data_IF_907049046926
#
_entry.id   IF_907049046926
#
_cell.length_a   1.000
_cell.length_b   1.000
_cell.length_c   1.000
_cell.angle_alpha   90.00
_cell.angle_beta   90.00
_cell.angle_gamma   90.00
#
_symmetry.space_group_name_H-M   'P 1'
#
loop_
_entity.id
_entity.type
_entity.pdbx_description
1 polymer ?
#
# COMPACT_ATOMS: atom_id res chain seq x y z
N UNK A 1 -36.40 -5.68 -28.10
CA UNK A 1 -36.16 -6.37 -26.77
C UNK A 1 -35.66 -5.18 -25.86
N UNK A 2 -35.44 -4.08 -25.02
CA UNK A 2 -34.94 -3.25 -24.09
C UNK A 2 -34.47 -3.75 -23.27
N UNK A 3 -32.64 -3.76 -23.10
CA UNK A 3 -32.09 -4.02 -22.25
C UNK A 3 -32.00 -3.01 -21.13
N UNK A 4 -32.60 -3.35 -20.35
CA UNK A 4 -32.51 -2.33 -19.00
C UNK A 4 -31.32 -2.41 -18.03
N UNK A 5 -30.76 -1.12 -18.48
CA UNK A 5 -29.98 -0.90 -17.50
C UNK A 5 -29.61 -0.02 -16.25
N UNK A 6 -29.96 -0.86 -15.37
CA UNK A 6 -30.21 -0.83 -14.26
C UNK A 6 -28.57 -0.46 -13.78
N UNK A 7 -28.05 0.86 -13.96
CA UNK A 7 -26.50 1.50 -12.80
C UNK A 7 -26.86 1.88 -11.70
N UNK A 8 -27.19 0.73 -10.61
CA UNK A 8 -26.65 1.28 -8.98
C UNK A 8 -25.56 2.03 -8.87
N UNK A 9 -26.28 3.17 -8.93
CA UNK A 9 -25.06 4.17 -7.99
C UNK A 9 -24.89 3.89 -6.60
N UNK A 10 -23.64 3.44 -6.12
CA UNK A 10 -23.23 3.41 -5.06
C UNK A 10 -23.26 4.31 -4.31
N UNK A 11 -24.35 4.44 -3.39
CA UNK A 11 -24.79 5.46 -1.98
C UNK A 11 -24.46 4.79 -1.17
N UNK A 12 -23.17 5.58 -0.48
CA UNK A 12 -22.43 5.04 0.43
C UNK A 12 -23.41 5.44 1.67
N UNK A 13 -24.71 5.84 2.20
CA UNK A 13 -25.32 6.03 3.15
C UNK A 13 -26.62 5.04 3.38
N UNK A 14 -26.30 4.17 2.95
CA UNK A 14 -27.54 3.09 3.35
C UNK A 14 -27.17 1.69 4.08
N UNK A 15 -26.29 1.90 4.77
CA UNK A 15 -25.28 0.56 5.00
C UNK A 15 -25.57 0.48 6.58
N UNK A 16 -26.83 0.81 7.73
CA UNK A 16 -26.87 0.61 8.86
C UNK A 16 -27.09 -0.61 10.12
N UNK A 17 -28.32 -1.37 9.00
CA UNK A 17 -28.93 -2.77 9.53
C UNK A 17 -28.21 -3.99 8.88
N UNK A 18 -27.66 -3.78 7.53
CA UNK A 18 -27.43 -4.50 6.90
C UNK A 18 -25.91 -5.29 7.34
N UNK A 19 -25.03 -4.59 7.68
CA UNK A 19 -23.82 -4.64 8.64
C UNK A 19 -23.18 -5.71 9.18
N UNK A 20 -23.84 -6.23 9.58
CA UNK A 20 -23.42 -7.35 10.93
C UNK A 20 -23.64 -9.04 10.38
N UNK A 21 -24.41 -9.24 9.09
CA UNK A 21 -24.76 -10.55 8.10
C UNK A 21 -23.96 -10.24 6.81
N UNK A 22 -22.79 -8.89 6.51
CA UNK A 22 -22.52 -8.62 5.74
C UNK A 22 -20.96 -9.09 6.52
N UNK A 23 -20.53 -8.71 7.37
CA UNK A 23 -19.35 -8.95 8.21
C UNK A 23 -19.08 -10.68 8.37
N UNK A 24 -20.21 -10.98 8.93
CA UNK A 24 -20.10 -12.53 9.11
C UNK A 24 -19.45 -13.19 7.33
N UNK A 25 -20.52 -12.73 6.28
CA UNK A 25 -20.28 -14.01 5.51
C UNK A 25 -18.81 -13.29 4.65
N UNK A 26 -18.35 -12.01 5.38
CA UNK A 26 -16.91 -11.66 4.76
C UNK A 26 -15.78 -12.15 5.66
N UNK A 27 -16.04 -12.14 6.86
CA UNK A 27 -14.94 -13.33 8.17
C UNK A 27 -15.12 -14.59 7.56
N UNK A 28 -15.91 -15.33 6.70
CA UNK A 28 -16.31 -16.99 5.93
C UNK A 28 -15.48 -16.53 5.19
N UNK A 29 -15.36 -15.68 4.07
CA UNK A 29 -14.72 -15.76 3.15
C UNK A 29 -13.32 -15.62 2.94
N UNK A 30 -12.61 -15.01 3.96
CA UNK A 30 -11.39 -14.75 4.49
C UNK A 30 -11.06 -15.71 5.29
N UNK A 31 -11.69 -16.67 6.17
CA UNK A 31 -11.08 -18.18 6.54
C UNK A 31 -10.85 -18.74 5.66
N UNK A 32 -11.81 -19.69 4.69
CA UNK A 32 -11.23 -20.26 3.48
C UNK A 32 -10.19 -19.49 2.51
N UNK A 33 -10.21 -17.69 2.28
CA UNK A 33 -9.19 -18.12 1.64
C UNK A 33 -7.71 -18.05 2.13
N UNK A 34 -7.78 -17.72 3.62
CA UNK A 34 -6.61 -17.80 4.18
C UNK A 34 -5.73 -19.47 4.57
N UNK A 35 -7.36 -20.23 4.46
CA UNK A 35 -6.43 -21.68 4.94
C UNK A 35 -6.28 -22.12 3.58
N UNK A 36 -6.69 -21.96 2.40
CA UNK A 36 -6.24 -22.33 1.04
C UNK A 36 -5.01 -21.79 0.74
N UNK A 37 -4.74 -20.63 1.30
CA UNK A 37 -3.06 -19.71 1.24
C UNK A 37 -2.58 -20.38 2.03
N UNK A 38 -2.86 -20.90 3.09
CA UNK A 38 -1.51 -21.97 3.57
C UNK A 38 -1.67 -22.98 2.77
N UNK A 39 -1.97 -23.61 2.78
CA UNK A 39 -2.44 -24.93 2.38
C UNK A 39 -1.26 -24.88 0.52
N UNK A 40 -1.48 -24.03 -0.17
CA UNK A 40 -0.76 -23.51 -1.35
C UNK A 40 0.13 -23.90 -0.80
N UNK A 41 1.01 -22.36 -0.09
CA UNK A 41 1.90 -21.92 0.17
C UNK A 41 2.46 -23.10 1.02
N UNK A 42 2.43 -23.88 1.93
CA UNK A 42 2.60 -24.26 2.95
C UNK A 42 3.09 -23.68 4.32
N UNK A 43 3.64 -22.68 4.33
CA UNK A 43 4.40 -21.85 5.42
C UNK A 43 3.99 -20.37 4.72
N UNK A 44 3.34 -19.72 5.56
CA UNK A 44 3.28 -17.75 5.35
C UNK A 44 3.80 -17.35 6.17
N UNK A 45 4.04 -16.01 6.21
CA UNK A 45 4.24 -14.80 7.38
C UNK A 45 2.77 -13.96 7.09
N UNK A 46 2.77 -13.28 8.07
CA UNK A 46 1.39 -12.27 8.58
C UNK A 46 1.73 -11.28 7.43
N UNK A 47 2.81 -10.73 6.85
CA UNK A 47 2.49 -10.01 5.83
C UNK A 47 2.37 -10.36 4.42
N UNK A 48 3.29 -11.28 4.22
CA UNK A 48 2.62 -12.06 3.17
C UNK A 48 1.35 -12.75 2.51
N UNK A 49 0.46 -12.98 3.89
CA UNK A 49 -0.47 -13.39 3.88
C UNK A 49 -1.89 -12.37 3.59
N UNK A 50 -1.63 -10.94 4.32
CA UNK A 50 -2.52 -9.66 4.32
C UNK A 50 -1.77 -9.24 3.02
N UNK A 51 -0.63 -9.51 2.37
CA UNK A 51 -0.50 -8.82 0.73
C UNK A 51 -0.78 -9.89 -0.19
N UNK A 52 -0.97 -11.02 -0.11
CA UNK A 52 -1.79 -11.89 -1.29
C UNK A 52 -3.50 -11.40 -1.07
N UNK A 53 -4.03 -11.21 -0.33
CA UNK A 53 -5.30 -11.32 0.23
C UNK A 53 -5.88 -9.96 0.07
N UNK A 54 -5.06 -8.73 -0.15
CA UNK A 54 -5.28 -7.16 -0.02
C UNK A 54 -6.47 -6.66 -0.62
N UNK A 55 -6.58 -7.73 -1.96
CA UNK A 55 -7.65 -7.13 -3.07
C UNK A 55 -8.91 -7.34 -2.48
N UNK A 56 -9.18 -8.41 -2.02
CA UNK A 56 -10.12 -9.27 -1.35
C UNK A 56 -10.52 -8.73 -0.02
N UNK A 57 -9.70 -8.72 1.27
CA UNK A 57 -9.99 -8.81 2.54
C UNK A 57 -9.13 -7.38 3.05
N UNK A 58 -9.77 -6.86 4.04
CA UNK A 58 -8.48 -5.50 5.23
C UNK A 58 -7.60 -6.38 5.84
N UNK A 59 -6.58 -5.92 5.41
CA UNK A 59 -5.28 -6.56 6.44
C UNK A 59 -5.89 -6.91 8.25
N UNK A 60 -6.69 -5.74 8.32
CA UNK A 60 -6.68 -6.08 9.92
C UNK A 60 -8.12 -7.30 10.37
N UNK A 61 -8.92 -7.65 9.41
CA UNK A 61 -9.63 -8.72 9.07
C UNK A 61 -8.90 -9.84 9.02
N UNK A 62 -8.11 -10.30 7.87
CA UNK A 62 -7.03 -11.60 7.77
C UNK A 62 -6.00 -11.71 8.94
N UNK A 63 -5.57 -10.40 9.69
CA UNK A 63 -5.26 -10.59 10.93
C UNK A 63 -6.08 -11.41 12.29
N UNK A 64 -7.31 -10.93 12.48
CA UNK A 64 -8.69 -11.02 13.28
C UNK A 64 -9.11 -12.74 13.21
N UNK A 65 -9.03 -12.77 11.63
CA UNK A 65 -9.17 -14.17 11.56
C UNK A 65 -8.22 -15.21 11.62
N UNK A 66 -7.04 -14.73 11.25
CA UNK A 66 -5.92 -15.75 11.77
C UNK A 66 -5.48 -15.99 13.32
N UNK A 67 -6.01 -15.23 13.83
CA UNK A 67 -5.86 -15.21 15.23
C UNK A 67 -6.86 -16.16 15.59
N UNK A 68 -8.09 -16.68 15.44
CA UNK A 68 -9.54 -17.41 15.56
C UNK A 68 -8.94 -18.42 15.24
N UNK A 69 -8.52 -18.77 13.86
CA UNK A 69 -8.10 -19.88 13.36
C UNK A 69 -7.17 -20.74 14.40
N UNK A 70 -6.26 -19.83 14.69
CA UNK A 70 -5.00 -20.15 15.95
C UNK A 70 -5.55 -20.78 17.02
N UNK A 71 -6.64 -20.12 17.73
CA UNK A 71 -7.06 -20.35 18.98
C UNK A 71 -8.23 -21.87 18.42
N UNK A 72 -8.67 -21.85 17.16
CA UNK A 72 -9.46 -23.02 17.02
C UNK A 72 -8.64 -24.34 16.77
N UNK A 73 -7.11 -23.98 16.68
CA UNK A 73 -6.12 -24.83 16.40
C UNK A 73 -6.17 -25.73 14.81
N UNK A 74 -6.97 -24.93 14.16
CA UNK A 74 -6.78 -24.83 12.38
C UNK A 74 -5.37 -24.28 12.19
N UNK A 75 -5.05 -23.40 12.33
CA UNK A 75 -3.58 -22.50 12.04
C UNK A 75 -2.51 -23.02 13.22
N UNK A 76 -1.49 -23.30 12.71
CA UNK A 76 0.18 -23.72 13.84
C UNK A 76 0.73 -22.11 13.59
N UNK A 77 0.67 -21.32 15.13
CA UNK A 77 1.82 -20.12 14.56
C UNK A 77 3.11 -20.66 15.40
N UNK A 78 4.35 -20.38 14.97
CA UNK A 78 5.63 -21.36 14.51
C UNK A 78 6.84 -20.12 14.11
N UNK A 79 8.13 -20.60 14.87
CA UNK A 79 8.81 -19.48 14.78
C UNK A 79 10.29 -20.26 14.67
N UNK A 80 11.08 -19.67 13.29
CA UNK A 80 12.21 -20.38 13.18
C UNK A 80 13.44 -20.26 13.84
N UNK A 81 14.19 -21.20 13.90
CA UNK A 81 15.13 -21.24 15.23
C UNK A 81 16.09 -19.72 14.77
N UNK A 82 16.63 -19.53 16.08
CA UNK A 82 17.64 -18.83 16.12
C UNK A 82 17.46 -17.13 16.75
N UNK A 83 18.30 -16.49 16.76
CA UNK A 83 17.78 -15.01 17.44
C UNK A 83 16.49 -14.60 16.93
N UNK A 84 15.48 -13.88 17.50
CA UNK A 84 14.58 -12.75 17.20
C UNK A 84 14.64 -12.26 16.15
N UNK A 85 14.81 -11.60 15.40
CA UNK A 85 15.14 -10.68 13.86
C UNK A 85 14.45 -9.38 14.63
N UNK A 86 15.56 -8.06 14.24
CA UNK A 86 15.39 -7.01 14.19
C UNK A 86 14.44 -6.58 13.62
N UNK A 87 13.93 -5.42 14.00
CA UNK A 87 12.40 -4.38 13.53
C UNK A 87 12.41 -4.81 12.00
N UNK A 88 11.20 -5.37 11.39
CA UNK A 88 10.52 -5.49 10.58
C UNK A 88 11.29 -7.08 9.97
N UNK A 89 11.62 -7.79 10.79
CA UNK A 89 11.74 -9.16 10.30
C UNK A 89 10.63 -10.42 11.08
N UNK A 90 10.14 -11.52 9.98
CA UNK A 90 8.77 -12.02 10.31
C UNK A 90 9.74 -13.26 11.00
N UNK A 91 9.47 -13.13 12.47
CA UNK A 91 9.54 -14.41 13.58
C UNK A 91 8.24 -14.74 13.53
N UNK A 92 6.96 -14.31 13.20
CA UNK A 92 5.89 -15.51 13.24
C UNK A 92 5.89 -15.64 11.66
N UNK A 93 5.37 -17.65 11.58
CA UNK A 93 5.10 -18.32 10.62
C UNK A 93 3.92 -19.21 11.10
N UNK A 94 2.81 -19.27 9.89
CA UNK A 94 1.77 -19.99 9.84
C UNK A 94 1.63 -20.74 9.17
N UNK A 95 1.63 -22.13 9.41
CA UNK A 95 1.14 -23.30 8.75
C UNK A 95 -0.07 -24.34 9.10
N UNK A 96 -0.63 -24.88 7.84
CA UNK A 96 -1.18 -25.73 8.66
C UNK A 96 -1.07 -27.01 10.03
N UNK A 97 -1.72 -26.94 11.01
CA UNK A 97 -1.85 -27.47 12.34
C UNK A 97 -1.21 -29.42 11.97
N UNK A 98 -1.35 -29.80 10.87
CA UNK A 98 -0.77 -30.81 10.35
C UNK A 98 0.41 -31.34 10.01
N UNK A 99 1.12 -29.75 9.67
CA UNK A 99 1.99 -29.64 9.14
C UNK A 99 3.75 -30.06 9.86
N UNK A 100 4.44 -30.70 8.81
CA UNK A 100 5.90 -31.28 9.46
C UNK A 100 6.60 -29.85 9.57
N UNK A 101 7.28 -29.58 11.00
CA UNK A 101 7.77 -28.00 11.07
C UNK A 101 9.24 -28.12 10.34
N UNK A 102 9.68 -29.83 10.98
CA UNK A 102 11.29 -29.88 10.14
C UNK A 102 11.13 -30.01 8.57
N UNK A 103 10.17 -30.57 7.76
CA UNK A 103 10.55 -30.32 6.51
C UNK A 103 9.78 -29.23 5.76
N UNK A 104 9.42 -27.98 6.53
CA UNK A 104 9.21 -26.35 5.94
C UNK A 104 10.71 -25.59 7.05
N UNK A 105 10.67 -26.19 7.54
CA UNK A 105 12.36 -25.23 8.22
C UNK A 105 12.94 -24.69 7.09
N UNK A 106 13.69 -24.79 5.90
CA UNK A 106 14.38 -24.51 4.88
C UNK A 106 13.27 -23.22 4.44
N UNK A 107 12.38 -23.96 3.99
CA UNK A 107 11.26 -22.72 3.55
C UNK A 107 11.39 -21.67 4.47
N UNK A 108 11.22 -21.50 5.81
CA UNK A 108 10.74 -20.72 6.68
C UNK A 108 12.17 -19.80 6.17
N UNK A 109 13.49 -20.36 6.58
CA UNK A 109 14.22 -19.82 6.76
C UNK A 109 14.96 -19.08 5.59
N UNK A 110 14.38 -19.62 4.29
CA UNK A 110 14.42 -18.69 3.20
C UNK A 110 13.30 -17.37 2.80
N UNK A 111 11.92 -17.73 3.37
CA UNK A 111 11.59 -16.42 3.12
C UNK A 111 11.43 -15.22 4.26
N UNK A 112 11.90 -15.95 5.55
CA UNK A 112 12.79 -15.39 6.41
C UNK A 112 13.41 -14.05 5.78
N UNK A 113 14.70 -14.84 5.05
CA UNK A 113 16.08 -14.19 4.94
C UNK A 113 14.85 -12.91 3.35
N UNK A 114 14.61 -13.63 2.49
CA UNK A 114 13.74 -12.75 1.24
C UNK A 114 13.09 -11.54 1.83
N UNK A 115 12.44 -11.77 2.91
CA UNK A 115 11.52 -10.70 3.96
C UNK A 115 12.64 -9.92 4.32
N UNK A 116 13.50 -9.84 4.83
CA UNK A 116 14.40 -9.39 5.85
C UNK A 116 15.00 -8.17 4.78
N UNK A 117 15.63 -8.86 3.73
CA UNK A 117 16.02 -8.13 2.43
C UNK A 117 14.89 -7.25 1.68
N UNK A 118 13.79 -7.46 1.96
CA UNK A 118 12.98 -6.54 1.12
C UNK A 118 12.49 -5.34 1.77
N UNK A 119 12.72 -5.72 3.31
CA UNK A 119 12.57 -4.95 4.31
C UNK A 119 13.32 -3.70 4.48
N UNK A 120 14.74 -4.32 4.11
CA UNK A 120 16.23 -3.13 4.57
C UNK A 120 16.04 -2.55 3.60
N UNK A 121 15.35 -2.76 2.18
CA UNK A 121 15.05 -1.36 1.29
C UNK A 121 13.94 -0.45 1.56
N UNK A 122 13.02 -0.80 3.00
CA UNK A 122 11.60 -0.07 2.86
C UNK A 122 12.13 0.78 4.72
N UNK A 123 13.62 0.42 4.99
CA UNK A 123 13.72 1.64 6.21
C UNK A 123 14.06 2.61 5.79
N UNK A 124 14.23 3.63 7.03
CA UNK A 124 13.93 4.88 7.10
C UNK A 124 15.32 5.78 6.12
N UNK A 125 16.05 4.99 5.12
CA UNK A 125 16.82 5.91 4.13
C UNK A 125 16.45 4.83 2.57
N UNK A 126 15.25 4.65 2.79
CA UNK A 126 14.66 3.94 1.88
C UNK A 126 15.14 3.57 0.28
N UNK A 127 15.90 3.04 0.33
CA UNK A 127 16.56 3.74 -1.31
C UNK A 127 15.43 3.37 -2.51
N UNK A 128 14.20 2.12 -2.01
CA UNK A 128 13.52 1.91 -2.57
C UNK A 128 12.18 2.91 -2.48
N UNK A 129 11.98 3.87 -1.71
CA UNK A 129 11.34 4.96 -1.63
C UNK A 129 11.71 6.27 -2.55
N UNK A 130 13.52 6.81 -2.05
CA UNK A 130 13.61 7.13 -2.92
C UNK A 130 13.56 7.24 -4.48
N UNK A 131 13.92 6.05 -5.03
CA UNK A 131 13.84 5.07 -6.38
C UNK A 131 12.29 5.19 -6.35
N UNK A 132 11.44 4.77 -6.29
CA UNK A 132 9.79 5.32 -6.54
C UNK A 132 9.55 6.65 -7.19
N UNK A 133 10.20 7.55 -6.29
CA UNK A 133 10.06 9.12 -5.92
C UNK A 133 10.19 9.16 -7.74
N UNK A 134 11.64 9.31 -7.85
CA UNK A 134 12.38 9.32 -9.39
C UNK A 134 11.57 8.62 -10.20
N UNK A 135 10.92 7.40 -10.14
CA UNK A 135 10.19 7.12 -11.14
C UNK A 135 8.98 7.67 -11.67
N UNK A 136 8.51 7.71 -10.18
CA UNK A 136 7.54 9.00 -10.23
C UNK A 136 7.50 10.11 -11.14
N UNK A 137 8.62 10.80 -11.02
CA UNK A 137 9.07 11.75 -11.56
C UNK A 137 9.27 11.71 -13.04
N UNK A 138 10.12 11.00 -13.51
CA UNK A 138 9.98 10.22 -14.85
C UNK A 138 8.45 10.01 -15.12
N UNK A 139 7.54 9.89 -14.37
CA UNK A 139 6.00 9.62 -14.73
C UNK A 139 5.13 10.96 -15.34
N UNK A 140 5.71 11.93 -14.20
CA UNK A 140 5.07 13.34 -14.52
C UNK A 140 5.30 13.78 -15.75
N UNK A 141 7.06 14.00 -15.81
CA UNK A 141 7.16 14.49 -16.90
C UNK A 141 6.54 13.52 -18.42
N UNK A 142 6.96 12.57 -18.23
CA UNK A 142 6.27 11.56 -19.90
C UNK A 142 4.73 12.30 -19.73
N UNK A 143 3.73 12.00 -18.52
CA UNK A 143 2.45 13.21 -18.68
C UNK A 143 2.59 14.52 -18.90
N UNK A 144 3.65 15.18 -19.47
CA UNK A 144 3.86 17.14 -19.63
C UNK A 144 2.98 17.57 -18.19
N UNK A 145 3.66 17.06 -17.15
CA UNK A 145 3.09 18.00 -15.47
C UNK A 145 4.42 18.77 -15.52
N UNK A 146 4.16 19.75 -15.56
CA UNK A 146 5.33 20.61 -14.73
C UNK A 146 5.61 20.50 -13.40
N UNK A 147 6.77 20.30 -13.25
CA UNK A 147 7.21 20.26 -11.99
C UNK A 147 8.17 21.08 -11.33
N UNK A 148 7.68 22.01 -10.39
CA UNK A 148 7.84 23.15 -9.48
C UNK A 148 9.45 22.97 -8.69
N UNK A 149 9.08 21.99 -7.83
CA UNK A 149 10.02 21.46 -6.95
C UNK A 149 10.08 20.22 -6.47
N UNK A 150 10.91 19.94 -5.81
CA UNK A 150 10.76 18.65 -4.92
C UNK A 150 11.53 19.18 -3.61
N UNK A 151 11.00 17.69 -2.81
CA UNK A 151 11.32 18.35 -1.16
C UNK A 151 10.70 19.85 -0.93
N UNK A 152 9.58 20.04 -1.47
CA UNK A 152 8.98 21.38 -1.01
C UNK A 152 7.97 21.64 0.27
N UNK A 153 8.81 22.60 1.27
CA UNK A 153 8.32 23.08 2.32
C UNK A 153 7.52 24.46 2.29
N UNK A 154 7.64 25.04 1.81
CA UNK A 154 7.24 26.65 0.56
C UNK A 154 6.91 26.60 -0.75
N UNK A 155 5.85 27.39 -0.78
CA UNK A 155 5.52 27.50 -2.17
C UNK A 155 4.15 28.51 -2.26
N UNK A 156 4.78 29.06 -3.08
CA UNK A 156 3.98 30.74 -3.84
C UNK A 156 3.60 31.65 -2.43
N UNK A 157 4.47 31.75 -1.59
CA UNK A 157 4.93 32.36 -0.19
C UNK A 157 4.15 31.76 0.71
N UNK A 158 3.34 30.63 0.73
CA UNK A 158 2.92 29.69 1.72
C UNK A 158 3.94 28.96 2.57
N UNK A 159 3.94 28.57 4.02
CA UNK A 159 5.10 28.11 4.45
C UNK A 159 4.34 26.87 5.13
N UNK A 160 5.00 25.81 4.97
CA UNK A 160 4.21 24.80 5.83
C UNK A 160 4.81 24.74 7.60
N UNK A 161 4.23 24.46 8.67
CA UNK A 161 4.42 25.11 9.95
C UNK A 161 5.81 23.72 10.80
N UNK A 162 7.06 23.89 11.15
CA UNK A 162 7.46 23.17 11.49
C UNK A 162 7.46 23.38 13.48
N UNK A 163 8.49 22.21 13.46
CA UNK A 163 8.78 22.31 15.17
C UNK A 163 10.31 23.09 15.27
N UNK A 164 10.33 24.43 15.83
CA UNK A 164 11.43 24.83 16.23
C UNK A 164 12.54 23.69 16.29
N UNK A 165 13.80 24.11 15.56
CA UNK A 165 14.91 23.40 15.56
C UNK A 165 15.33 21.83 14.92
N UNK A 166 13.90 21.71 14.23
CA UNK A 166 13.87 20.31 13.81
C UNK A 166 13.51 20.59 11.91
N UNK A 167 14.12 19.93 11.12
CA UNK A 167 14.22 20.14 9.61
C UNK A 167 12.59 19.97 9.33
N UNK A 168 11.98 21.40 8.55
CA UNK A 168 10.36 21.54 8.26
C UNK A 168 10.15 20.02 7.50
N UNK A 169 8.61 19.58 7.53
CA UNK A 169 8.52 18.73 7.12
C UNK A 169 7.87 18.95 5.27
N UNK A 170 8.47 18.32 4.29
CA UNK A 170 7.94 18.56 2.90
C UNK A 170 7.13 17.98 2.27
N UNK A 171 6.52 18.06 1.17
CA UNK A 171 5.84 17.56 -0.09
C UNK A 171 7.49 16.86 -0.87
N UNK A 172 7.03 15.20 -1.27
CA UNK A 172 8.09 15.18 -1.92
C UNK A 172 8.35 15.79 -3.44
N UNK A 173 6.61 16.20 -4.23
CA UNK A 173 6.49 17.06 -5.50
C UNK A 173 5.72 18.02 -5.14
N UNK A 174 5.85 19.31 -5.63
CA UNK A 174 4.33 19.99 -6.66
C UNK A 174 4.46 20.09 -7.67
N UNK A 175 3.47 19.78 -8.54
CA UNK A 175 3.47 19.42 -10.11
C UNK A 175 2.55 20.55 -10.19
N UNK A 176 1.76 20.83 -11.31
CA UNK A 176 1.13 21.52 -12.19
C UNK A 176 0.43 20.95 -13.72
N UNK A 177 -0.49 20.74 -13.38
CA UNK A 177 -1.54 20.13 -15.18
C UNK A 177 -2.30 21.11 -15.46
N UNK A 178 -2.96 21.45 -16.27
CA UNK A 178 -4.00 22.14 -16.70
C UNK A 178 -4.68 23.24 -15.57
N UNK A 179 -3.55 24.13 -15.25
CA UNK A 179 -3.87 24.78 -14.06
C UNK A 179 -4.24 24.45 -12.71
N UNK A 180 -4.32 23.40 -12.62
CA UNK A 180 -4.24 22.62 -10.98
C UNK A 180 -2.77 22.09 -10.74
N UNK A 181 -2.63 22.64 -9.62
CA UNK A 181 -1.17 22.24 -8.85
C UNK A 181 -1.39 21.80 -7.84
N UNK A 182 -0.99 20.61 -7.50
CA UNK A 182 -0.75 18.97 -6.75
C UNK A 182 0.30 19.08 -6.32
N UNK A 183 0.01 18.93 -4.50
CA UNK A 183 1.23 18.57 -3.72
C UNK A 183 1.03 16.77 -3.89
N UNK A 184 2.26 16.71 -3.84
CA UNK A 184 2.67 14.69 -4.24
C UNK A 184 3.05 14.08 -3.46
N UNK A 185 3.19 13.41 -3.05
CA UNK A 185 3.49 12.33 -1.58
C UNK A 185 3.78 10.74 -2.03
N UNK A 186 4.96 10.34 -1.99
CA UNK A 186 5.12 8.91 -2.81
C UNK A 186 5.33 8.00 -1.72
N UNK A 187 4.39 7.06 -1.68
CA UNK A 187 5.16 5.94 -0.66
C UNK A 187 4.59 4.58 -0.57
N UNK A 188 6.01 3.85 -0.87
CA UNK A 188 6.43 3.10 -1.42
C UNK A 188 6.59 1.96 -0.29
N UNK A 189 5.70 1.65 1.06
CA UNK A 189 5.43 0.81 1.78
C UNK A 189 4.85 -0.70 1.45
N UNK A 190 5.51 -1.84 1.87
CA UNK A 190 4.38 -2.90 2.01
C UNK A 190 3.90 -2.99 2.90
N UNK A 191 3.88 -2.07 4.62
CA UNK A 191 3.32 -2.32 5.91
C UNK A 191 2.03 -1.81 6.38
N UNK A 192 1.26 -2.41 6.99
CA UNK A 192 -0.47 -2.16 7.03
C UNK A 192 -0.70 -1.43 8.58
N UNK A 193 0.46 -0.54 9.13
CA UNK A 193 0.47 -0.13 10.43
C UNK A 193 -0.65 0.88 10.80
N UNK A 194 -1.38 0.76 11.74
CA UNK A 194 -2.19 2.29 11.83
C UNK A 194 -0.93 3.24 11.97
N UNK A 195 0.27 3.27 12.23
CA UNK A 195 1.03 4.92 11.93
C UNK A 195 1.32 5.31 10.39
N UNK A 196 0.46 4.40 9.87
CA UNK A 196 0.21 5.05 8.03
C UNK A 196 -0.21 5.60 7.37
N UNK A 197 -1.78 5.98 8.77
CA UNK A 197 -2.97 6.85 8.22
C UNK A 197 -2.31 7.88 9.02
N UNK A 198 -1.56 7.95 9.81
CA UNK A 198 -1.33 9.42 10.70
C UNK A 198 -0.07 10.07 9.20
N UNK A 199 0.39 9.40 8.74
CA UNK A 199 1.79 10.12 8.13
C UNK A 199 1.04 10.58 6.78
N UNK A 200 0.39 9.78 5.90
CA UNK A 200 -0.74 10.02 5.05
C UNK A 200 -1.31 11.04 5.48
N UNK A 201 -2.25 11.24 6.06
CA UNK A 201 -2.80 12.47 6.96
C UNK A 201 -1.96 13.48 7.46
N UNK A 202 -0.66 13.16 7.85
CA UNK A 202 0.02 14.63 7.87
C UNK A 202 0.56 15.26 6.40
N UNK A 203 0.91 14.61 5.60
CA UNK A 203 1.33 15.01 4.27
C UNK A 203 0.22 15.77 3.44
N UNK A 204 -1.19 15.21 3.53
CA UNK A 204 -2.59 15.59 3.29
C UNK A 204 -2.84 16.95 4.09
N UNK A 205 -2.35 17.43 4.89
CA UNK A 205 -2.15 18.47 5.87
C UNK A 205 -1.49 19.42 5.47
N UNK A 206 -0.23 19.02 4.69
CA UNK A 206 1.18 19.95 4.15
C UNK A 206 0.28 20.58 2.74
N UNK A 207 -0.01 19.83 2.10
CA UNK A 207 -0.74 19.86 0.57
C UNK A 207 -1.86 21.39 1.06
N UNK A 208 -2.42 21.00 1.89
CA UNK A 208 -3.43 21.58 2.33
C UNK A 208 -2.84 23.21 2.68
N UNK A 209 -1.89 23.02 3.46
CA UNK A 209 -1.06 24.58 4.24
C UNK A 209 -0.53 25.07 3.08
N UNK A 210 0.09 24.75 1.66
CA UNK A 210 0.84 25.06 0.93
C UNK A 210 -0.36 25.82 -0.47
N UNK A 211 -1.64 24.90 0.22
CA UNK A 211 -2.88 25.49 -0.79
C UNK A 211 -2.66 24.95 -2.14
N UNK A 212 -1.74 23.64 -2.12
CA UNK A 212 -2.15 23.08 -3.45
C UNK A 212 -3.37 21.61 -2.61
N UNK A 213 -3.35 21.06 -4.12
CA UNK A 213 -4.19 19.64 -4.09
C UNK A 213 -3.66 18.18 -3.29
N UNK A 214 -3.79 17.92 -2.46
CA UNK A 214 -3.16 16.78 -2.15
C UNK A 214 -3.19 15.45 -3.20
N UNK A 215 -2.16 14.69 -3.37
CA UNK A 215 -1.92 13.63 -4.29
C UNK A 215 -1.22 12.65 -3.82
N UNK A 216 -1.60 11.86 -2.81
CA UNK A 216 -0.97 10.81 -2.48
C UNK A 216 -0.61 9.10 -3.88
N UNK A 217 0.54 9.08 -3.93
CA UNK A 217 0.61 8.24 -4.46
C UNK A 217 1.18 6.73 -3.85
N UNK A 218 0.52 5.82 -3.43
CA UNK A 218 1.14 4.57 -2.28
C UNK A 218 0.61 3.16 -2.86
N UNK A 219 1.37 2.61 -2.74
CA UNK A 219 1.43 1.20 -3.04
C UNK A 219 0.36 0.42 -2.51
N UNK A 220 0.22 0.65 -1.60
CA UNK A 220 -1.44 0.37 -0.51
C UNK A 220 -1.74 1.39 -0.32
N UNK A 221 -2.92 1.96 0.13
CA UNK A 221 -3.66 2.65 1.25
C UNK A 221 -5.12 1.58 1.59
N UNK A 222 -5.95 2.14 3.00
CA UNK A 222 -6.68 1.46 3.53
C UNK A 222 -8.04 2.26 2.91
N UNK A 223 -9.11 1.71 2.68
CA UNK A 223 -10.15 2.29 2.64
C UNK A 223 -10.84 3.31 3.32
N UNK A 224 -10.54 3.42 4.35
CA UNK A 224 -11.05 4.46 5.68
C UNK A 224 -9.70 5.49 5.40
N UNK A 225 -8.82 5.51 5.09
CA UNK A 225 -8.05 6.40 4.74
C UNK A 225 -7.93 6.63 3.31
N UNK A 226 -7.88 6.01 2.26
CA UNK A 226 -8.72 6.98 1.10
C UNK A 226 -9.95 7.55 1.04
N UNK A 227 -10.80 7.57 1.98
CA UNK A 227 -12.34 8.27 1.73
C UNK A 227 -11.74 9.42 1.98
N UNK A 228 -10.94 9.34 3.54
CA UNK A 228 -11.10 10.72 4.18
C UNK A 228 -9.67 11.62 3.46
N UNK A 229 -8.71 11.03 2.64
CA UNK A 229 -8.36 11.64 1.44
C UNK A 229 -9.00 12.49 0.64
N UNK A 230 -9.59 11.50 -0.55
CA UNK A 230 -10.56 11.86 -1.34
C UNK A 230 -11.51 13.23 -0.98
N UNK A 231 -12.19 12.76 0.20
CA UNK A 231 -13.09 13.92 1.08
C UNK A 231 -12.51 15.40 1.28
N UNK A 232 -11.07 15.62 0.99
CA UNK A 232 -10.46 16.82 1.06
C UNK A 232 -9.99 17.06 -0.27
N UNK A 233 -10.60 17.58 -0.93
CA UNK A 233 -10.58 18.05 -2.72
C UNK A 233 -8.94 17.22 -3.04
N UNK A 234 -9.17 15.94 -2.83
CA UNK A 234 -7.64 15.06 -2.59
C UNK A 234 -8.01 13.77 -4.18
N UNK A 235 -6.54 13.59 -4.33
CA UNK A 235 -6.17 12.14 -5.22
C UNK A 235 -5.60 11.36 -4.78
N UNK A 236 -6.04 10.28 -4.71
CA UNK A 236 -5.28 8.99 -4.27
C UNK A 236 -4.75 7.99 -5.44
N UNK A 237 -3.92 7.69 -5.55
CA UNK A 237 -2.94 6.60 -6.43
C UNK A 237 -2.90 4.88 -5.69
N UNK A 238 -3.36 4.34 -5.82
CA UNK A 238 -2.96 2.96 -5.04
C UNK A 238 -2.52 2.20 -6.17
N UNK A 239 -0.83 2.23 -6.45
CA UNK A 239 -0.58 1.43 -7.36
C UNK A 239 -0.42 0.41 -6.84
N UNK A 240 -0.63 -0.46 -6.51
CA UNK A 240 -0.33 -1.89 -6.24
C UNK A 240 0.76 -3.00 -5.94
N UNK A 241 1.58 -2.15 -6.41
CA UNK A 241 3.31 -2.94 -7.02
C UNK A 241 4.01 -2.48 -5.78
N UNK A 242 5.32 -2.85 -4.93
CA UNK A 242 6.74 -2.47 -4.79
C UNK A 242 7.20 -2.00 -5.79
N UNK A 243 7.54 -1.00 -5.73
CA UNK A 243 8.72 -0.09 -6.43
C UNK A 243 9.99 -0.34 -5.88
N UNK A 244 10.66 -1.31 -7.00
CA UNK A 244 12.20 -1.76 -6.78
C UNK A 244 13.46 -1.12 -7.79
N UNK A 245 14.54 -0.81 -7.35
CA UNK A 245 15.92 -0.76 -8.39
C UNK A 245 16.08 -1.78 -8.87
N UNK A 246 16.42 -1.56 -10.63
CA UNK A 246 16.96 -2.70 -11.31
C UNK A 246 17.53 -3.32 -11.24
N UNK A 247 18.77 -3.16 -10.28
CA UNK A 247 19.85 -3.62 -9.43
C UNK A 247 19.22 -5.18 -8.93
N UNK A 248 17.72 -4.55 -8.31
CA UNK A 248 17.09 -5.91 -7.33
C UNK A 248 16.44 -6.78 -7.79
N UNK A 249 16.38 -6.99 -9.31
CA UNK A 249 15.41 -7.80 -10.17
C UNK A 249 15.56 -9.34 -9.80
N UNK A 250 17.13 -9.66 -9.29
CA UNK A 250 16.80 -11.33 -8.52
C UNK A 250 16.14 -11.18 -7.05
N UNK A 251 16.29 -10.26 -6.08
CA UNK A 251 15.59 -10.31 -5.45
C UNK A 251 14.03 -9.91 -5.03
N UNK A 252 13.64 -8.73 -6.60
CA UNK A 252 12.14 -9.21 -6.45
C UNK A 252 11.28 -10.45 -7.10
N UNK A 253 12.29 -11.23 -8.05
CA UNK A 253 12.11 -12.97 -8.35
C UNK A 253 11.60 -13.60 -7.35
N UNK A 254 12.73 -13.63 -6.16
CA UNK A 254 12.18 -13.90 -5.17
C UNK A 254 11.48 -13.90 -4.25
N UNK A 255 10.91 -12.72 -3.77
CA UNK A 255 10.13 -11.73 -3.50
C UNK A 255 8.39 -12.15 -4.25
N UNK A 256 8.50 -12.14 -5.56
CA UNK A 256 7.31 -12.50 -6.24
C UNK A 256 6.71 -13.68 -5.98
N UNK A 257 8.25 -14.70 -6.15
CA UNK A 257 7.94 -16.42 -6.15
C UNK A 257 7.53 -17.08 -4.79
N UNK A 258 8.44 -16.31 -3.70
CA UNK A 258 8.41 -16.77 -2.34
C UNK A 258 7.44 -16.52 -1.47
N UNK A 259 7.31 -14.90 -1.66
CA UNK A 259 6.30 -14.57 -0.53
C UNK A 259 4.86 -13.67 -1.07
N UNK A 260 4.70 -13.78 -2.56
CA UNK A 260 3.95 -13.26 -3.17
C UNK A 260 3.50 -12.25 -3.19
N UNK A 261 4.53 -11.08 -3.18
CA UNK A 261 4.64 -9.39 -3.26
C UNK A 261 4.68 -9.19 -4.70
N UNK A 262 3.70 -8.31 -4.76
CA UNK A 262 3.56 -7.77 -6.31
C UNK A 262 4.51 -6.63 -6.61
N UNK A 263 5.88 -6.68 -7.30
CA UNK A 263 6.97 -6.34 -6.96
C UNK A 263 7.11 -5.65 -8.29
N UNK A 264 7.28 -4.34 -9.23
CA UNK A 264 7.37 -3.85 -10.29
C UNK A 264 9.01 -3.09 -10.31
N UNK A 265 9.79 -3.73 -11.36
CA UNK A 265 11.41 -3.39 -11.51
C UNK A 265 11.33 -2.32 -12.91
N UNK A 266 11.79 -1.94 -12.31
CA UNK A 266 11.89 -0.62 -13.89
C UNK A 266 12.20 0.97 -13.37
N UNK A 267 12.57 1.71 -14.30
CA UNK A 267 12.44 3.33 -14.21
C UNK A 267 11.33 4.16 -14.87
N UNK A 268 10.37 3.18 -15.34
CA UNK A 268 9.58 3.82 -15.99
C UNK A 268 8.08 3.14 -15.50
N UNK A 269 7.28 3.33 -15.40
CA UNK A 269 6.16 3.39 -14.80
C UNK A 269 5.84 2.41 -16.23
N UNK A 270 4.56 1.27 -16.42
CA UNK A 270 4.05 0.74 -17.36
C UNK A 270 2.84 1.88 -17.83
N UNK A 271 2.47 1.21 -19.26
CA UNK A 271 1.37 2.65 -19.90
C UNK A 271 0.36 2.71 -19.40
N UNK A 272 -0.23 1.63 -18.85
CA UNK A 272 -1.68 1.55 -18.31
C UNK A 272 -1.87 2.03 -16.58
N UNK A 273 -0.65 2.49 -15.94
CA UNK A 273 -0.20 2.92 -15.19
C UNK A 273 -0.16 4.40 -15.10
N UNK A 274 0.76 5.20 -16.26
CA UNK A 274 0.57 6.31 -16.55
C UNK A 274 -0.68 6.52 -17.28
N UNK A 275 -1.63 6.11 -17.95
CA UNK A 275 -3.18 6.17 -18.09
C UNK A 275 -3.77 6.10 -17.15
N UNK A 276 -3.56 5.75 -15.90
CA UNK A 276 -4.09 5.65 -14.38
C UNK A 276 -3.79 6.86 -13.96
N UNK A 277 -3.00 7.60 -14.15
CA UNK A 277 -2.61 8.74 -13.50
C UNK A 277 -3.32 9.87 -14.39
N UNK A 278 -2.92 9.57 -16.18
CA UNK A 278 -4.31 10.52 -16.55
C UNK A 278 -6.12 10.88 -16.26
N UNK A 279 -6.12 9.54 -16.48
CA UNK A 279 -7.27 9.20 -15.28
C UNK A 279 -8.08 9.76 -14.14
N UNK A 280 -7.13 10.04 -13.52
CA UNK A 280 -7.16 10.46 -12.07
C UNK A 280 -6.98 12.37 -11.86
N UNK A 281 -6.38 12.46 -13.06
CA UNK A 281 -6.35 13.94 -13.60
C UNK A 281 -7.82 14.82 -13.86
N UNK A 282 -8.12 14.06 -14.83
CA UNK A 282 -9.03 14.03 -15.27
C UNK A 282 -10.53 14.21 -14.55
N UNK A 283 -10.65 13.30 -13.78
CA UNK A 283 -11.49 13.22 -12.59
C UNK A 283 -11.57 14.51 -11.91
N UNK A 284 -10.29 14.88 -11.19
CA UNK A 284 -10.15 15.98 -10.42
C UNK A 284 -10.82 17.35 -11.25
N UNK A 285 -10.48 17.61 -12.63
CA UNK A 285 -10.05 18.71 -13.18
C UNK A 285 -11.66 18.98 -13.48
N UNK A 286 -12.52 17.80 -13.68
CA UNK A 286 -14.20 17.38 -13.70
C UNK A 286 -14.77 17.60 -12.65
N UNK A 287 -14.12 17.68 -11.02
CA UNK A 287 -14.95 18.37 -9.70
C UNK A 287 -14.34 19.34 -9.67
N UNK A 288 -13.21 20.09 -10.04
CA UNK A 288 -13.25 21.14 -9.88
C UNK A 288 -14.24 22.49 -10.78
N UNK A 289 -14.48 21.93 -11.87
CA UNK A 289 -15.45 22.67 -12.93
C UNK A 289 -16.68 22.37 -12.64
N UNK A 290 -17.18 22.19 -12.02
CA UNK A 290 -18.77 21.01 -11.04
C UNK A 290 -18.53 22.00 -10.20
#
# INVERSE_FOLDING_TARGET
MGFNSSNSDFDPFEFAEEEAHLYDEYEQNAEAAILETISQQQVVTDRELKVRLERKFFPWVVGRVVNRLIEEGHVRLVHPPGRKGGMGTPDNFYLDASADYERLLNLMLKKKRVSVYVNSLLTRVSPAGFFAEEVFESAFNLLRFKIHGTEVSEFKGKKVTGVPGRQAPNLDFVIEKDDVIYGVDVKNWIKYEFDSIQEVMSKVNLAVQLEVVPFICARYIDKDTFFKVVNTPGVVYSYETLILPPEFQTLAEEARSLLGYPVFVGEILPKHKLEFIKKLHNVMLKRLRG
#
